data_IF_930436779738
#
_entry.id   IF_930436779738
#
_cell.length_a   1.000
_cell.length_b   1.000
_cell.length_c   1.000
_cell.angle_alpha   90.00
_cell.angle_beta   90.00
_cell.angle_gamma   90.00
#
_symmetry.space_group_name_H-M   'P 1'
#
loop_
_entity.id
_entity.type
_entity.pdbx_description
1 polymer ?
#
# COMPACT_ATOMS: atom_id res chain seq x y z
N UNK A 1 28.63 8.54 -26.42
CA UNK A 1 28.59 7.27 -25.66
C UNK A 1 27.65 7.18 -25.12
N UNK A 2 26.40 6.58 -25.66
CA UNK A 2 25.21 6.25 -25.11
C UNK A 2 24.84 5.96 -23.89
N UNK A 3 24.24 6.59 -23.19
CA UNK A 3 23.53 6.46 -21.69
C UNK A 3 23.38 5.17 -21.30
N UNK A 4 23.34 4.67 -20.29
CA UNK A 4 22.24 2.97 -20.41
C UNK A 4 21.07 3.52 -19.93
N UNK A 5 20.34 2.89 -20.43
CA UNK A 5 18.60 3.09 -20.22
C UNK A 5 18.22 2.39 -18.98
N UNK A 6 17.14 3.09 -18.41
CA UNK A 6 16.85 2.70 -16.97
C UNK A 6 16.48 1.06 -17.21
N UNK A 7 16.65 0.47 -16.32
CA UNK A 7 16.59 -1.24 -15.95
C UNK A 7 14.99 -1.24 -16.46
N UNK A 8 14.89 -2.08 -17.60
CA UNK A 8 13.84 -2.36 -17.94
C UNK A 8 12.80 -3.45 -16.96
N UNK A 9 11.86 -2.80 -16.61
CA UNK A 9 11.20 -3.75 -15.49
C UNK A 9 10.33 -4.28 -16.45
N UNK A 10 10.03 -5.60 -16.51
CA UNK A 10 9.73 -6.50 -17.64
C UNK A 10 8.07 -5.74 -17.99
N UNK A 11 7.97 -5.80 -19.43
CA UNK A 11 6.66 -5.65 -19.59
C UNK A 11 6.08 -6.27 -19.14
N UNK A 12 5.01 -6.50 -18.53
CA UNK A 12 3.77 -7.38 -17.67
C UNK A 12 2.94 -7.58 -19.17
N UNK A 13 2.42 -9.13 -18.95
CA UNK A 13 1.64 -9.30 -20.12
C UNK A 13 0.53 -8.94 -20.22
N UNK A 14 -0.23 -7.71 -20.90
CA UNK A 14 -1.67 -7.02 -21.05
C UNK A 14 -3.01 -7.71 -20.32
N UNK A 15 -2.37 -8.66 -20.44
CA UNK A 15 -4.03 -9.32 -20.15
C UNK A 15 -3.42 -9.80 -18.65
N UNK A 16 -2.56 -10.07 -18.00
CA UNK A 16 -2.39 -9.97 -16.53
C UNK A 16 -2.96 -8.76 -15.35
N UNK A 17 -2.34 -7.76 -16.68
CA UNK A 17 -2.25 -6.36 -16.08
C UNK A 17 -3.43 -6.06 -15.81
N UNK A 18 -4.80 -6.18 -17.02
CA UNK A 18 -6.21 -5.70 -16.99
C UNK A 18 -6.73 -6.54 -16.35
N UNK A 19 -6.57 -7.75 -16.14
CA UNK A 19 -7.22 -8.65 -14.74
C UNK A 19 -7.02 -8.36 -13.51
N UNK A 20 -5.64 -8.06 -13.18
CA UNK A 20 -5.61 -7.40 -11.99
C UNK A 20 -5.93 -6.22 -11.56
N UNK A 21 -5.79 -4.99 -12.54
CA UNK A 21 -6.18 -3.64 -11.92
C UNK A 21 -7.35 -3.45 -11.40
N UNK A 22 -7.00 -2.25 -10.42
CA UNK A 22 -8.68 -1.68 -9.78
C UNK A 22 -9.02 -1.11 -10.95
N UNK A 23 -10.71 -1.25 -11.56
CA UNK A 23 -10.71 -0.03 -12.24
C UNK A 23 -11.37 1.16 -11.17
N UNK A 24 -11.21 1.34 -10.06
CA UNK A 24 -11.11 2.40 -8.87
C UNK A 24 -9.70 3.14 -9.29
N UNK A 25 -9.41 4.25 -9.22
CA UNK A 25 -8.43 5.12 -9.17
C UNK A 25 -6.96 4.50 -10.23
N UNK A 26 -7.64 3.90 -11.27
CA UNK A 26 -6.46 3.81 -12.35
C UNK A 26 -5.52 4.39 -12.62
N UNK A 27 -4.87 5.37 -12.15
CA UNK A 27 -4.15 6.20 -12.69
C UNK A 27 -2.85 6.77 -11.26
N UNK A 28 -3.37 5.99 -10.36
CA UNK A 28 -2.56 5.96 -9.14
C UNK A 28 -1.95 5.08 -8.89
N UNK A 29 -0.12 4.68 -9.91
CA UNK A 29 0.14 3.52 -9.30
C UNK A 29 0.67 3.14 -8.61
N UNK A 30 1.07 4.42 -7.17
CA UNK A 30 1.14 3.88 -5.83
C UNK A 30 -0.06 3.22 -5.07
N UNK A 31 -1.08 3.50 -5.20
CA UNK A 31 -2.59 2.54 -4.64
C UNK A 31 -2.43 1.75 -5.19
N UNK A 32 -2.55 0.99 -6.54
CA UNK A 32 -2.64 0.28 -7.34
C UNK A 32 -1.31 -0.92 -6.94
N UNK A 33 -0.05 -0.39 -6.70
CA UNK A 33 0.97 -1.13 -5.83
C UNK A 33 0.41 -1.66 -4.33
N UNK A 34 -0.37 -1.06 -3.83
CA UNK A 34 -0.58 -0.93 -2.16
C UNK A 34 -1.59 -2.05 -2.19
N UNK A 35 -3.12 -1.78 -2.88
CA UNK A 35 -4.04 -2.70 -3.45
C UNK A 35 -3.33 -3.68 -4.13
N UNK A 36 -2.55 -4.22 -4.49
CA UNK A 36 -1.82 -5.86 -5.09
C UNK A 36 -1.14 -6.43 -3.64
N UNK A 37 -0.64 -5.89 -3.12
CA UNK A 37 0.49 -6.48 -1.52
C UNK A 37 -0.86 -7.32 -0.89
N UNK A 38 -2.21 -6.39 -0.90
CA UNK A 38 -3.05 -7.59 -0.10
C UNK A 38 -3.56 -8.67 -0.50
N UNK A 39 -2.81 -9.23 -2.01
CA UNK A 39 -3.16 -10.11 -2.67
C UNK A 39 -2.54 -11.34 -2.31
N UNK A 40 -0.92 -10.95 -1.78
CA UNK A 40 -0.16 -12.17 -1.05
C UNK A 40 -0.57 -12.82 -0.06
N UNK A 41 -0.95 -14.60 -0.07
CA UNK A 41 -1.19 -14.93 0.37
C UNK A 41 -0.30 -15.32 1.97
N UNK A 42 -0.85 -15.54 3.34
CA UNK A 42 0.20 -16.27 4.04
C UNK A 42 0.44 -18.24 3.32
N UNK A 43 1.71 -18.34 4.06
CA UNK A 43 1.91 -19.65 3.07
C UNK A 43 1.13 -20.92 3.92
N UNK A 44 0.41 -20.43 4.85
CA UNK A 44 -0.19 -21.64 5.33
C UNK A 44 -2.06 -21.77 4.83
N UNK A 45 -2.29 -20.62 3.59
CA UNK A 45 -3.37 -20.47 3.25
C UNK A 45 -3.89 -21.82 2.39
N UNK A 46 -2.81 -21.62 0.96
CA UNK A 46 -2.89 -22.84 0.06
C UNK A 46 -2.84 -24.58 0.78
N UNK A 47 -3.10 -24.44 1.84
CA UNK A 47 -3.44 -25.68 2.76
C UNK A 47 -4.55 -25.93 3.62
N UNK A 48 -4.79 -24.71 3.77
CA UNK A 48 -6.52 -24.76 4.52
C UNK A 48 -7.42 -24.86 3.29
N UNK A 49 -6.86 -24.68 2.42
CA UNK A 49 -7.87 -24.27 0.97
C UNK A 49 -8.33 -25.90 0.70
N UNK A 50 -7.11 -26.78 0.94
CA UNK A 50 -6.80 -28.09 -0.02
C UNK A 50 -7.83 -28.76 1.08
N UNK A 51 -8.10 -28.60 2.49
CA UNK A 51 -8.56 -29.62 3.05
C UNK A 51 -9.72 -30.08 2.40
N UNK A 52 -10.86 -29.45 1.75
CA UNK A 52 -11.90 -30.00 1.55
C UNK A 52 -11.56 -30.88 0.09
N UNK A 53 -11.34 -30.51 -0.92
CA UNK A 53 -10.75 -30.89 -2.29
C UNK A 53 -10.06 -31.92 -1.83
N UNK A 54 -9.21 -32.30 -0.93
CA UNK A 54 -8.61 -33.58 -0.54
C UNK A 54 -9.59 -34.17 -0.15
N UNK A 55 -10.69 -34.31 0.71
CA UNK A 55 -11.53 -35.41 1.22
C UNK A 55 -12.35 -35.27 0.28
N UNK A 56 -12.82 -35.23 -1.00
CA UNK A 56 -13.55 -34.95 -2.24
C UNK A 56 -12.58 -35.74 -3.11
N UNK A 57 -11.61 -35.63 -3.32
CA UNK A 57 -10.74 -36.89 -4.07
C UNK A 57 -10.01 -38.02 -3.60
N UNK A 58 -10.33 -38.08 -1.92
CA UNK A 58 -9.69 -39.26 -1.30
C UNK A 58 -11.13 -40.00 -1.77
N UNK A 59 -12.44 -39.14 -1.24
CA UNK A 59 -13.72 -39.74 -1.45
C UNK A 59 -13.85 -40.47 -2.67
N UNK A 60 -13.63 -39.51 -3.45
CA UNK A 60 -14.00 -40.29 -5.02
C UNK A 60 -12.88 -41.48 -5.48
N UNK A 61 -11.63 -41.46 -4.72
CA UNK A 61 -11.10 -42.26 -5.33
C UNK A 61 -11.19 -43.68 -4.86
N UNK A 62 -11.99 -43.89 -3.26
CA UNK A 62 -12.82 -44.81 -2.48
C UNK A 62 -13.98 -45.04 -3.39
N UNK A 63 -14.60 -44.47 -3.98
CA UNK A 63 -16.15 -44.49 -4.06
C UNK A 63 -16.04 -45.79 -5.88
N UNK A 64 -15.68 -43.91 -6.46
CA UNK A 64 -15.67 -44.06 -8.14
C UNK A 64 -14.64 -44.96 -9.26
N UNK A 65 -13.14 -44.39 -9.13
CA UNK A 65 -12.58 -45.11 -9.77
C UNK A 65 -11.29 -44.00 -9.35
N UNK A 66 -10.36 -45.58 -8.62
CA UNK A 66 -9.35 -44.97 -7.78
C UNK A 66 -8.19 -44.65 -8.16
N UNK A 67 -7.92 -44.78 -9.65
CA UNK A 67 -6.28 -45.16 -10.01
C UNK A 67 -6.86 -42.93 -10.89
N UNK A 68 -8.08 -42.39 -11.00
CA UNK A 68 -8.55 -41.30 -11.66
C UNK A 68 -8.60 -40.03 -10.13
N UNK A 69 -8.66 -40.91 -9.05
CA UNK A 69 -8.83 -40.11 -7.98
C UNK A 69 -7.40 -39.85 -7.24
N UNK A 70 -6.63 -40.93 -7.74
CA UNK A 70 -5.36 -40.73 -6.96
C UNK A 70 -4.49 -39.87 -7.33
N UNK A 71 -4.76 -40.23 -9.30
CA UNK A 71 -3.99 -39.19 -9.76
C UNK A 71 -4.14 -37.85 -9.76
N UNK A 72 -5.29 -37.45 -9.85
CA UNK A 72 -5.80 -35.91 -9.06
C UNK A 72 -5.72 -35.44 -8.00
N UNK A 73 -5.54 -36.35 -6.85
CA UNK A 73 -4.91 -35.93 -5.80
C UNK A 73 -3.52 -35.43 -5.69
N UNK A 74 -2.78 -36.36 -6.07
CA UNK A 74 -1.71 -36.20 -6.56
C UNK A 74 -1.07 -35.07 -7.01
N UNK A 75 -1.87 -34.51 -7.94
CA UNK A 75 -1.56 -33.50 -8.64
C UNK A 75 -2.14 -31.61 -7.86
N UNK A 76 -2.81 -32.33 -7.02
CA UNK A 76 -3.80 -31.27 -6.36
C UNK A 76 -2.96 -30.63 -5.39
N UNK A 77 -1.87 -31.95 -4.47
CA UNK A 77 -0.94 -32.02 -3.24
C UNK A 77 0.41 -31.07 -3.85
N UNK A 78 0.50 -31.47 -5.24
CA UNK A 78 1.59 -31.24 -5.91
C UNK A 78 1.59 -29.38 -6.16
N UNK A 79 0.61 -28.93 -6.82
CA UNK A 79 0.06 -27.07 -7.19
C UNK A 79 -0.31 -27.05 -5.71
N UNK A 80 -0.37 -27.50 -4.55
CA UNK A 80 -0.76 -26.79 -3.10
C UNK A 80 0.53 -26.59 -2.91
N UNK A 81 1.81 -27.69 -2.49
CA UNK A 81 3.23 -27.48 -2.54
C UNK A 81 3.84 -26.32 -3.20
N UNK A 82 3.34 -26.43 -4.34
CA UNK A 82 3.93 -25.40 -5.39
C UNK A 82 3.84 -23.60 -4.68
N UNK A 83 2.41 -23.90 -4.37
CA UNK A 83 1.56 -22.36 -3.71
C UNK A 83 2.23 -22.07 -2.55
N UNK A 84 2.41 -23.11 -1.59
CA UNK A 84 2.73 -22.23 -0.50
C UNK A 84 4.11 -22.36 -0.59
N UNK A 85 5.36 -22.88 -1.31
CA UNK A 85 6.60 -22.73 -1.21
C UNK A 85 6.75 -21.13 -1.68
N UNK A 86 6.32 -21.12 -2.80
CA UNK A 86 5.54 -19.50 -4.08
C UNK A 86 5.38 -18.54 -2.84
N UNK A 87 4.14 -19.04 -1.49
CA UNK A 87 4.12 -17.79 -0.59
C UNK A 87 5.21 -17.47 0.29
N UNK A 88 6.15 -18.50 0.26
CA UNK A 88 7.13 -18.51 1.65
C UNK A 88 8.51 -17.50 1.14
N UNK A 89 8.14 -17.64 -0.71
CA UNK A 89 9.61 -16.31 -0.78
C UNK A 89 9.30 -15.23 -0.51
N UNK A 90 10.13 -14.57 -0.08
CA UNK A 90 10.17 -12.72 0.65
C UNK A 90 10.03 -11.84 -0.54
N UNK A 91 10.31 -12.03 -1.65
CA UNK A 91 10.41 -11.15 -3.20
C UNK A 91 9.37 -10.77 -3.73
N UNK A 92 8.98 -9.41 -3.99
CA UNK A 92 8.02 -9.18 -5.05
C UNK A 92 7.50 -9.66 -6.08
N UNK A 93 8.62 -10.35 -6.87
CA UNK A 93 8.38 -10.18 -8.19
C UNK A 93 7.26 -11.71 -8.71
N UNK A 94 6.92 -11.84 -8.16
CA UNK A 94 6.11 -13.16 -8.10
C UNK A 94 4.37 -12.92 -8.49
N UNK A 95 3.88 -11.89 -8.55
CA UNK A 95 2.29 -12.06 -8.52
C UNK A 95 1.57 -12.83 -9.44
N UNK A 96 2.03 -12.93 -10.38
CA UNK A 96 2.00 -13.77 -11.77
C UNK A 96 1.92 -15.12 -11.90
N UNK A 97 2.80 -15.46 -10.86
CA UNK A 97 2.95 -16.84 -10.87
C UNK A 97 2.30 -17.55 -9.98
N UNK A 98 2.29 -16.85 -8.77
CA UNK A 98 1.21 -16.82 -7.68
C UNK A 98 -0.43 -17.35 -8.57
N UNK A 99 -0.74 -16.01 -9.16
CA UNK A 99 -2.30 -15.96 -9.57
C UNK A 99 -2.30 -16.71 -10.57
N UNK A 100 -1.54 -17.15 -11.22
CA UNK A 100 -1.37 -18.54 -12.24
C UNK A 100 -1.20 -19.98 -11.63
N UNK A 101 -0.90 -20.22 -10.82
CA UNK A 101 -1.23 -21.17 -9.85
C UNK A 101 -2.11 -21.01 -9.28
N UNK A 102 -2.72 -20.49 -8.94
CA UNK A 102 -4.13 -20.18 -8.63
C UNK A 102 -5.26 -20.80 -9.05
N UNK A 103 -4.87 -20.39 -10.31
CA UNK A 103 -6.44 -20.42 -11.08
C UNK A 103 -6.01 -21.50 -11.77
N UNK A 104 -4.93 -22.83 -12.21
CA UNK A 104 -4.52 -23.86 -11.95
C UNK A 104 -5.55 -24.76 -11.34
N UNK A 105 -5.36 -24.46 -10.07
CA UNK A 105 -5.57 -24.56 -9.10
C UNK A 105 -7.15 -25.09 -9.02
N UNK A 106 -7.64 -23.77 -9.02
CA UNK A 106 -9.38 -23.92 -8.85
C UNK A 106 -9.80 -24.32 -10.10
N UNK A 107 -9.31 -24.51 -11.56
CA UNK A 107 -9.68 -25.10 -12.55
C UNK A 107 -9.74 -26.94 -11.74
N UNK A 108 -8.52 -27.10 -11.61
CA UNK A 108 -8.70 -28.45 -11.13
C UNK A 108 -9.84 -28.97 -9.95
N UNK A 109 -9.50 -27.87 -9.47
CA UNK A 109 -10.72 -28.66 -7.79
C UNK A 109 -12.20 -28.11 -9.03
N UNK A 110 -13.06 -27.41 -10.00
CA UNK A 110 -13.61 -27.74 -10.38
C UNK A 110 -13.96 -28.60 -11.49
N UNK A 111 -13.11 -29.10 -12.15
CA UNK A 111 -13.25 -30.27 -12.79
C UNK A 111 -13.20 -31.49 -11.86
N UNK A 112 -12.67 -31.49 -10.96
CA UNK A 112 -12.88 -32.93 -9.97
C UNK A 112 -14.10 -32.82 -9.34
N UNK A 113 -15.09 -30.92 -9.34
CA UNK A 113 -16.34 -31.61 -8.38
C UNK A 113 -17.38 -31.61 -9.88
N UNK A 114 -16.95 -31.25 -10.88
CA UNK A 114 -17.23 -31.96 -12.28
C UNK A 114 -17.72 -33.61 -12.69
N UNK A 115 -16.37 -34.21 -12.30
CA UNK A 115 -16.22 -35.91 -12.42
C UNK A 115 -17.33 -36.45 -10.95
N UNK A 116 -17.43 -35.76 -9.71
CA UNK A 116 -17.66 -36.00 -8.65
C UNK A 116 -19.55 -35.93 -9.60
N UNK A 117 -20.13 -35.33 -10.04
CA UNK A 117 -20.97 -34.94 -10.89
C UNK A 117 -21.96 -36.03 -11.22
N UNK A 118 -20.87 -36.27 -12.05
CA UNK A 118 -20.86 -37.45 -13.26
C UNK A 118 -20.59 -38.54 -13.13
N UNK A 119 -20.19 -38.92 -11.66
CA UNK A 119 -20.05 -40.47 -10.86
C UNK A 119 -21.15 -40.89 -10.69
N UNK A 120 -22.12 -40.00 -10.22
CA UNK A 120 -23.89 -40.78 -10.32
C UNK A 120 -23.52 -40.75 -8.30
N UNK A 121 -22.93 -40.75 -7.93
CA UNK A 121 -22.73 -40.75 -6.54
C UNK A 121 -22.84 -39.59 -5.49
N UNK A 122 -24.73 -39.78 -5.35
CA UNK A 122 -25.27 -38.32 -4.25
C UNK A 122 -24.55 -38.11 -3.43
N UNK A 123 -23.85 -38.95 -2.45
CA UNK A 123 -22.83 -38.18 -1.37
C UNK A 123 -21.29 -37.42 -1.96
N UNK A 124 -20.73 -38.05 -3.36
CA UNK A 124 -19.56 -37.00 -3.69
C UNK A 124 -20.34 -35.93 -4.10
N UNK A 125 -21.67 -35.56 -4.95
CA UNK A 125 -21.84 -34.50 -5.72
C UNK A 125 -22.29 -33.43 -4.70
N UNK A 126 -22.86 -33.81 -3.00
CA UNK A 126 -23.23 -33.39 -2.03
C UNK A 126 -21.96 -32.34 -1.85
N UNK A 127 -21.16 -33.34 -1.45
CA UNK A 127 -19.82 -33.33 -0.74
C UNK A 127 -18.54 -32.08 -1.62
N UNK A 128 -19.06 -32.21 -3.32
CA UNK A 128 -18.56 -31.06 -4.54
C UNK A 128 -18.85 -29.81 -4.23
N UNK A 129 -20.68 -29.97 -4.10
CA UNK A 129 -20.83 -28.92 -3.90
C UNK A 129 -20.77 -28.05 -2.79
N UNK A 130 -20.76 -28.70 -1.38
CA UNK A 130 -20.45 -27.68 -0.45
C UNK A 130 -19.07 -27.58 -0.45
N UNK A 131 -18.00 -28.14 -1.25
CA UNK A 131 -16.62 -27.69 -0.76
C UNK A 131 -16.95 -26.62 -2.08
N UNK A 132 -17.18 -26.60 -3.23
CA UNK A 132 -17.01 -25.60 -4.24
C UNK A 132 -17.48 -24.18 -3.78
N UNK A 133 -18.77 -24.30 -3.13
CA UNK A 133 -19.14 -22.98 -2.30
C UNK A 133 -19.00 -22.64 -1.54
N UNK A 134 -18.28 -23.16 -0.45
CA UNK A 134 -17.60 -22.79 0.64
C UNK A 134 -16.05 -22.20 -0.07
N UNK A 135 -15.48 -22.63 -0.82
CA UNK A 135 -14.23 -21.91 -1.53
C UNK A 135 -14.35 -21.00 -2.42
N UNK A 136 -15.10 -20.83 -2.76
CA UNK A 136 -16.06 -19.53 -3.94
C UNK A 136 -16.17 -18.10 -2.81
N UNK A 137 -16.87 -18.14 -1.96
CA UNK A 137 -17.26 -17.52 -0.96
C UNK A 137 -15.51 -17.26 -0.12
N UNK A 138 -14.78 -17.79 0.20
CA UNK A 138 -13.36 -17.51 0.35
C UNK A 138 -12.45 -16.86 -0.57
N UNK A 139 -12.64 -17.22 -1.55
CA UNK A 139 -12.35 -16.77 -3.22
C UNK A 139 -12.84 -15.01 -3.60
N UNK A 140 -14.04 -15.12 -3.06
CA UNK A 140 -14.85 -13.77 -3.53
C UNK A 140 -14.09 -12.57 -2.79
N UNK A 141 -13.90 -12.88 -1.40
CA UNK A 141 -13.53 -11.80 -0.65
C UNK A 141 -12.13 -11.61 -0.45
N UNK A 142 -10.80 -13.09 -0.34
CA UNK A 142 -9.52 -13.17 -0.55
C UNK A 142 -8.80 -12.23 -1.93
N UNK A 143 -9.61 -12.60 -2.61
CA UNK A 143 -8.78 -11.70 -4.14
C UNK A 143 -9.95 -10.46 -4.54
N UNK A 144 -10.62 -9.78 -3.70
CA UNK A 144 -11.39 -8.46 -3.82
C UNK A 144 -10.44 -7.21 -4.32
N UNK A 145 -9.13 -7.74 -4.27
CA UNK A 145 -8.37 -6.50 -5.18
C UNK A 145 -8.49 -6.53 -6.58
N UNK A 146 -8.57 -7.67 -6.98
CA UNK A 146 -8.70 -7.93 -8.62
C UNK A 146 -9.92 -8.28 -8.72
N UNK A 147 -11.07 -7.92 -8.64
CA UNK A 147 -12.53 -8.58 -9.26
C UNK A 147 -12.73 -9.03 -10.60
N UNK A 148 -12.05 -8.69 -11.67
CA UNK A 148 -12.70 -9.22 -12.99
C UNK A 148 -11.41 -10.87 -12.02
N UNK A 149 -9.95 -11.22 -12.21
CA UNK A 149 -9.68 -12.11 -11.61
C UNK A 149 -10.13 -12.65 -10.52
N UNK A 150 -10.86 -12.61 -9.59
CA UNK A 150 -11.35 -12.91 -8.68
C UNK A 150 -12.93 -13.61 -9.39
N UNK A 151 -13.42 -12.71 -10.25
CA UNK A 151 -15.17 -13.43 -11.26
C UNK A 151 -14.40 -14.83 -12.14
N UNK A 152 -13.54 -14.65 -12.45
CA UNK A 152 -12.50 -15.98 -13.50
C UNK A 152 -12.19 -16.77 -12.91
N UNK A 153 -11.73 -16.91 -11.30
CA UNK A 153 -11.56 -17.92 -10.43
C UNK A 153 -12.96 -18.83 -9.59
N UNK A 154 -13.97 -17.93 -9.59
CA UNK A 154 -14.86 -17.88 -9.21
C UNK A 154 -16.10 -18.91 -10.54
N UNK A 155 -16.12 -18.04 -11.85
CA UNK A 155 -16.40 -19.29 -12.98
C UNK A 155 -15.42 -21.07 -13.09
N UNK A 156 -14.05 -20.69 -13.05
CA UNK A 156 -13.17 -21.83 -13.19
C UNK A 156 -13.91 -22.86 -12.23
N UNK A 157 -13.94 -22.26 -10.79
CA UNK A 157 -14.13 -23.30 -9.72
C UNK A 157 -15.83 -23.78 -9.51
N UNK A 158 -16.81 -22.92 -9.93
CA UNK A 158 -18.05 -23.93 -10.14
C UNK A 158 -19.02 -24.04 -11.29
N UNK A 159 -18.26 -23.31 -12.65
CA UNK A 159 -18.92 -23.70 -13.94
C UNK A 159 -18.84 -25.33 -14.26
N UNK A 160 -17.74 -25.86 -14.01
CA UNK A 160 -17.56 -27.53 -14.73
C UNK A 160 -18.82 -27.91 -13.59
N UNK A 161 -18.84 -27.67 -12.31
CA UNK A 161 -19.92 -28.81 -11.67
C UNK A 161 -21.69 -28.05 -12.13
N UNK A 162 -21.54 -27.04 -12.47
CA UNK A 162 -23.02 -26.79 -13.12
C UNK A 162 -23.50 -27.41 -14.00
N UNK A 163 -22.17 -27.34 -15.08
CA UNK A 163 -22.63 -27.68 -16.51
C UNK A 163 -22.74 -29.28 -16.88
N UNK A 164 -21.89 -29.62 -15.55
CA UNK A 164 -21.73 -31.28 -15.82
C UNK A 164 -23.50 -31.92 -15.45
N UNK A 165 -24.37 -30.90 -14.22
CA UNK A 165 -25.72 -31.34 -13.64
C UNK A 165 -26.57 -32.24 -14.64
N UNK A 166 -26.67 -31.43 -15.89
CA UNK A 166 -27.50 -32.06 -16.48
C UNK A 166 -27.07 -33.30 -17.37
N UNK A 167 -25.90 -33.96 -17.30
CA UNK A 167 -25.31 -34.61 -17.74
C UNK A 167 -24.86 -35.74 -16.80
N UNK A 168 -25.81 -35.41 -15.52
CA UNK A 168 -25.70 -36.39 -14.47
C UNK A 168 -25.99 -37.80 -14.49
N UNK A 169 -26.09 -38.87 -14.16
CA UNK A 169 -26.78 -40.04 -14.23
C UNK A 169 -28.09 -39.90 -13.14
N UNK A 170 -28.01 -38.96 -12.18
CA UNK A 170 -28.98 -39.02 -10.81
C UNK A 170 -29.97 -38.19 -11.83
N UNK A 171 -31.36 -38.54 -11.94
CA UNK A 171 -32.33 -38.08 -12.45
C UNK A 171 -32.60 -36.60 -11.52
N UNK A 172 -33.14 -35.70 -12.28
CA UNK A 172 -34.07 -33.91 -12.13
C UNK A 172 -32.26 -33.19 -11.33
N UNK A 173 -31.08 -33.74 -12.10
CA UNK A 173 -29.70 -32.91 -11.29
C UNK A 173 -29.80 -31.58 -12.31
N UNK A 174 -30.37 -31.50 -13.47
CA UNK A 174 -30.46 -30.59 -14.67
C UNK A 174 -30.71 -29.26 -13.91
N UNK A 175 -31.62 -29.17 -12.85
CA UNK A 175 -32.23 -27.96 -12.13
C UNK A 175 -31.28 -27.17 -11.49
N UNK A 176 -29.74 -27.83 -10.92
CA UNK A 176 -28.92 -27.52 -10.62
C UNK A 176 -28.24 -26.11 -11.55
N UNK A 177 -28.24 -26.84 -13.03
CA UNK A 177 -28.10 -26.15 -14.10
C UNK A 177 -28.35 -24.61 -13.93
N UNK A 178 -29.79 -24.32 -13.50
CA UNK A 178 -30.40 -23.25 -13.94
C UNK A 178 -30.39 -22.29 -12.70
N UNK A 179 -29.44 -22.66 -11.68
CA UNK A 179 -28.93 -22.05 -10.88
C UNK A 179 -27.66 -21.16 -11.43
N UNK A 180 -27.00 -21.24 -12.45
CA UNK A 180 -26.08 -20.96 -12.64
C UNK A 180 -26.09 -19.17 -12.97
N UNK A 181 -27.16 -18.92 -13.84
CA UNK A 181 -27.48 -17.70 -13.54
C UNK A 181 -27.44 -16.74 -12.75
N UNK A 182 -28.36 -17.37 -11.43
CA UNK A 182 -28.07 -16.54 -9.83
C UNK A 182 -26.95 -16.19 -9.56
N UNK A 183 -26.40 -17.35 -9.23
CA UNK A 183 -25.36 -17.73 -8.74
C UNK A 183 -24.13 -16.68 -9.17
N UNK A 184 -23.65 -16.37 -10.48
CA UNK A 184 -22.81 -15.41 -11.22
C UNK A 184 -23.28 -14.20 -10.80
N UNK A 185 -24.83 -14.14 -11.23
CA UNK A 185 -25.00 -12.48 -10.76
C UNK A 185 -24.49 -12.28 -9.06
N UNK A 186 -24.85 -12.92 -8.38
CA UNK A 186 -24.36 -13.16 -6.75
C UNK A 186 -23.12 -12.76 -6.89
N UNK A 187 -22.25 -13.71 -7.20
CA UNK A 187 -20.71 -13.95 -7.12
C UNK A 187 -20.21 -12.24 -7.49
N UNK A 188 -20.77 -12.08 -8.57
CA UNK A 188 -20.25 -10.62 -9.14
C UNK A 188 -20.72 -9.20 -8.28
N UNK A 189 -22.01 -9.52 -8.05
CA UNK A 189 -22.61 -8.27 -6.45
C UNK A 189 -21.56 -8.49 -5.53
N UNK A 190 -21.71 -10.07 -4.83
CA UNK A 190 -20.83 -9.80 -3.73
C UNK A 190 -18.74 -9.31 -4.02
N UNK A 191 -18.36 -9.86 -5.17
CA UNK A 191 -17.01 -9.56 -5.64
C UNK A 191 -17.11 -7.56 -5.53
N UNK A 192 -18.09 -7.13 -6.45
CA UNK A 192 -18.30 -5.64 -6.03
C UNK A 192 -18.25 -5.37 -5.16
N UNK A 193 -19.01 -5.52 -3.94
CA UNK A 193 -18.95 -5.32 -2.84
C UNK A 193 -17.68 -5.66 -1.84
N UNK A 194 -17.10 -6.21 -2.00
CA UNK A 194 -16.11 -6.65 -1.10
C UNK A 194 -14.86 -5.68 -1.90
N UNK A 195 -14.87 -5.77 -3.20
CA UNK A 195 -13.78 -4.79 -4.00
C UNK A 195 -14.00 -3.76 -3.22
N UNK A 196 -15.52 -2.54 -3.39
CA UNK A 196 -15.35 -1.80 -3.33
C UNK A 196 -15.27 -1.21 -1.31
N UNK A 197 -15.61 -1.93 -0.45
CA UNK A 197 -15.40 -1.98 0.67
C UNK A 197 -13.81 -2.20 1.32
N UNK A 198 -12.96 -3.06 -0.12
CA UNK A 198 -11.41 -2.92 0.76
C UNK A 198 -10.72 -1.70 -0.07
N UNK A 199 -11.24 -1.17 -1.50
CA UNK A 199 -10.93 0.43 -1.47
C UNK A 199 -10.79 1.34 -0.90
N UNK A 200 -12.18 1.26 -0.28
CA UNK A 200 -12.33 2.55 1.57
C UNK A 200 -11.24 2.71 2.27
N UNK A 201 -11.21 0.78 2.73
CA UNK A 201 -10.47 0.55 4.15
C UNK A 201 -9.15 1.05 3.62
N UNK A 202 -8.66 0.84 2.15
CA UNK A 202 -7.35 1.20 1.88
C UNK A 202 -6.81 2.69 1.95
N UNK A 203 -7.89 3.48 1.18
CA UNK A 203 -7.94 5.11 0.66
C UNK A 203 -8.00 5.36 2.34
N UNK A 204 -9.35 5.11 3.50
CA UNK A 204 -9.11 5.47 4.55
C UNK A 204 -7.96 5.36 5.56
N UNK A 205 -6.74 4.46 5.13
CA UNK A 205 -5.87 3.93 5.78
C UNK A 205 -4.71 4.83 5.20
N UNK A 206 -4.80 5.22 3.86
CA UNK A 206 -3.85 6.41 3.23
C UNK A 206 -4.17 7.99 3.50
N UNK A 207 -4.91 8.05 3.81
CA UNK A 207 -5.50 9.57 3.90
C UNK A 207 -5.11 9.70 5.36
N UNK A 208 -5.51 8.83 6.55
CA UNK A 208 -4.91 8.55 7.99
C UNK A 208 -3.46 8.91 7.94
N UNK A 209 -2.59 7.83 7.17
CA UNK A 209 -1.28 8.32 7.44
C UNK A 209 -0.70 9.20 6.81
N UNK A 210 -1.27 10.03 5.52
CA UNK A 210 -0.94 11.10 5.20
C UNK A 210 -1.24 12.27 5.81
N UNK A 211 -2.47 12.61 6.55
CA UNK A 211 -2.81 13.40 7.78
C UNK A 211 -2.00 13.35 9.09
N UNK A 212 -1.80 11.93 9.29
CA UNK A 212 -0.71 11.97 10.34
C UNK A 212 1.13 12.05 10.25
N UNK A 213 1.01 12.37 8.87
CA UNK A 213 2.68 13.29 8.61
C UNK A 213 2.16 14.66 8.01
N UNK A 214 1.21 15.71 8.47
CA UNK A 214 1.38 16.65 8.52
C UNK A 214 1.02 17.15 9.90
N UNK A 215 1.65 18.84 10.33
CA UNK A 215 1.17 19.36 11.32
C UNK A 215 -0.20 19.80 11.17
N UNK A 216 -1.21 20.29 12.14
CA UNK A 216 -2.57 20.34 12.16
C UNK A 216 -2.28 22.40 11.89
N UNK A 217 -1.64 22.71 12.73
CA UNK A 217 -1.31 24.19 12.68
C UNK A 217 -0.48 24.71 11.29
N UNK A 218 -0.08 24.43 10.89
CA UNK A 218 1.25 24.89 9.92
C UNK A 218 0.31 24.57 8.17
N UNK A 219 0.06 23.23 8.28
CA UNK A 219 0.03 22.43 7.48
C UNK A 219 0.89 21.87 6.63
N UNK A 220 2.32 22.37 6.97
CA UNK A 220 3.35 21.32 6.76
C UNK A 220 3.83 20.10 6.88
N UNK A 221 5.06 19.26 6.93
CA UNK A 221 4.92 18.21 7.17
C UNK A 221 5.46 18.39 8.92
N UNK A 222 4.65 17.14 9.65
CA UNK A 222 5.24 17.28 11.11
C UNK A 222 6.41 16.14 11.37
N UNK A 223 6.89 16.29 12.43
CA UNK A 223 8.22 15.22 12.74
C UNK A 223 8.33 14.10 12.11
N UNK A 224 7.00 13.05 11.98
CA UNK A 224 7.10 11.94 11.30
C UNK A 224 7.19 12.00 9.87
N UNK A 225 6.16 12.89 9.27
CA UNK A 225 6.78 13.33 7.50
C UNK A 225 8.00 13.87 7.61
N UNK A 226 8.89 14.40 8.13
CA UNK A 226 9.97 14.91 7.84
C UNK A 226 10.85 14.22 8.00
N UNK A 227 10.63 12.77 8.89
CA UNK A 227 11.81 11.90 9.06
C UNK A 227 11.41 10.96 8.22
N UNK A 228 10.33 10.78 6.84
CA UNK A 228 10.17 9.80 6.08
C UNK A 228 10.57 10.79 5.17
N UNK A 229 11.30 11.88 4.52
CA UNK A 229 11.83 12.53 4.06
C UNK A 229 13.49 12.55 4.26
N UNK A 230 13.95 12.53 5.24
CA UNK A 230 15.25 12.29 5.84
C UNK A 230 15.83 11.02 5.59
N UNK A 231 15.16 10.07 5.92
CA UNK A 231 14.96 8.53 5.36
C UNK A 231 15.50 8.47 4.14
N UNK A 232 15.02 8.90 3.06
CA UNK A 232 15.08 9.33 1.88
C UNK A 232 16.37 9.58 1.12
N UNK A 233 17.34 10.62 2.02
CA UNK A 233 18.53 11.30 1.86
C UNK A 233 19.70 10.06 2.41
N UNK A 234 19.18 9.42 3.80
CA UNK A 234 20.03 8.55 4.21
C UNK A 234 20.45 7.00 2.88
N UNK A 235 19.75 6.97 1.90
CA UNK A 235 19.78 6.28 1.11
C UNK A 235 21.56 6.11 0.28
N UNK A 236 21.81 5.21 0.63
CA UNK A 236 23.01 4.87 -0.55
C UNK A 236 23.25 4.92 -2.34
N UNK A 237 21.33 4.61 -2.56
CA UNK A 237 20.77 4.68 -4.61
C UNK A 237 20.41 6.07 -4.29
N UNK A 238 20.33 6.77 -3.86
CA UNK A 238 19.00 8.12 -4.03
C UNK A 238 20.12 8.89 -4.86
N UNK A 239 19.25 9.35 -5.91
CA UNK A 239 19.96 10.74 -6.90
C UNK A 239 19.21 11.74 -5.30
N UNK A 240 20.37 12.15 -5.08
CA UNK A 240 20.33 13.25 -4.44
C UNK A 240 19.92 14.28 -4.87
N UNK A 241 18.76 14.73 -4.77
CA UNK A 241 18.40 16.25 -5.03
C UNK A 241 18.20 17.23 -3.92
N UNK A 242 17.76 16.74 -2.70
CA UNK A 242 17.96 17.15 -1.74
C UNK A 242 19.36 17.57 -1.67
N UNK A 243 19.73 18.85 -1.22
CA UNK A 243 21.26 19.61 -1.72
C UNK A 243 21.87 20.37 -0.01
N UNK A 244 20.11 20.75 1.02
CA UNK A 244 20.48 21.28 2.24
C UNK A 244 19.46 21.20 3.10
N UNK A 245 19.86 20.76 4.12
CA UNK A 245 18.89 20.84 5.20
C UNK A 245 19.66 22.40 6.30
N UNK A 246 18.34 23.46 6.56
CA UNK A 246 18.24 23.90 6.89
C UNK A 246 17.55 23.87 8.17
N UNK A 247 17.98 24.31 9.27
CA UNK A 247 17.08 24.10 10.74
C UNK A 247 16.76 25.16 12.00
N UNK A 248 15.67 25.60 11.88
CA UNK A 248 14.90 27.34 11.89
C UNK A 248 14.87 27.12 13.47
N UNK A 249 14.88 28.31 14.53
CA UNK A 249 14.21 27.94 15.04
C UNK A 249 13.62 29.42 16.01
N UNK A 250 12.21 29.21 16.30
CA UNK A 250 11.88 31.06 16.61
C UNK A 250 11.73 30.33 18.02
N UNK A 251 12.20 31.68 18.81
CA UNK A 251 12.53 32.07 19.80
C UNK A 251 11.97 33.31 20.35
N UNK A 252 11.39 32.96 21.91
CA UNK A 252 10.92 32.08 22.56
C UNK A 252 9.84 31.56 22.52
N UNK A 253 9.48 30.54 21.64
CA UNK A 253 7.83 30.62 22.23
C UNK A 253 6.96 30.69 23.20
N UNK A 254 7.62 29.22 24.02
CA UNK A 254 7.82 29.03 25.57
C UNK A 254 6.92 30.38 26.08
N UNK A 255 7.94 31.66 26.34
CA UNK A 255 7.86 32.70 26.72
C UNK A 255 6.53 33.34 26.09
N UNK A 256 6.33 33.35 24.61
CA UNK A 256 4.95 33.63 24.18
C UNK A 256 3.57 33.17 25.09
N UNK A 257 3.89 31.77 24.78
CA UNK A 257 2.54 31.01 25.12
C UNK A 257 2.31 31.60 27.25
N UNK A 258 3.50 31.93 27.38
CA UNK A 258 2.99 32.37 29.04
C UNK A 258 2.19 33.66 29.07
N UNK A 259 2.89 34.69 28.71
CA UNK A 259 2.32 36.11 28.25
C UNK A 259 0.89 36.05 27.75
N UNK A 260 0.61 35.51 26.42
CA UNK A 260 -0.15 36.26 25.86
C UNK A 260 -1.50 35.06 25.70
N UNK A 261 -0.90 33.50 26.50
CA UNK A 261 -1.82 32.13 26.30
C UNK A 261 -1.61 31.68 24.90
N UNK A 262 -2.40 30.15 25.10
CA UNK A 262 -2.06 29.32 23.49
C UNK A 262 -2.51 29.87 22.47
N UNK A 263 -3.58 30.53 22.28
CA UNK A 263 -4.03 31.23 21.06
C UNK A 263 -3.13 31.92 20.36
N UNK A 264 -2.10 33.14 21.08
CA UNK A 264 -1.41 33.87 20.34
C UNK A 264 -0.38 32.84 20.00
N UNK A 265 0.56 32.14 20.62
CA UNK A 265 1.39 31.29 20.50
C UNK A 265 0.90 30.20 18.67
N UNK A 266 -0.23 30.19 19.12
CA UNK A 266 -0.44 29.18 17.78
C UNK A 266 -0.61 30.11 16.35
N UNK A 267 -1.28 30.59 16.77
CA UNK A 267 -1.49 32.49 15.58
C UNK A 267 -0.25 32.85 15.02
N UNK A 268 0.97 33.12 15.41
CA UNK A 268 2.04 33.49 15.25
C UNK A 268 2.72 31.78 14.55
N UNK A 269 2.64 30.73 15.27
CA UNK A 269 2.96 29.91 14.07
C UNK A 269 2.32 29.56 12.92
N UNK A 270 0.60 29.88 12.85
CA UNK A 270 -0.08 29.63 11.31
C UNK A 270 0.88 30.74 10.74
N UNK A 271 0.59 32.09 10.91
CA UNK A 271 1.56 33.01 10.45
C UNK A 271 2.91 32.50 10.09
N UNK A 272 3.80 32.03 10.45
CA UNK A 272 5.00 31.65 10.20
C UNK A 272 4.65 30.69 9.25
N UNK A 273 3.76 29.45 9.18
CA UNK A 273 3.18 28.83 8.09
C UNK A 273 2.91 29.06 6.70
N UNK A 274 1.98 30.38 6.68
CA UNK A 274 1.47 31.24 5.66
C UNK A 274 2.80 31.78 5.18
N UNK A 275 3.56 32.52 5.81
CA UNK A 275 5.07 32.71 5.18
C UNK A 275 5.56 32.48 4.68
N UNK A 276 6.18 30.95 5.18
CA UNK A 276 6.67 30.00 4.73
C UNK A 276 6.17 29.66 3.52
N UNK A 277 5.51 29.19 3.07
CA UNK A 277 4.19 28.86 1.90
C UNK A 277 4.58 29.68 0.49
N UNK A 278 5.03 31.05 0.85
CA UNK A 278 5.35 31.97 0.10
C UNK A 278 6.37 32.26 -0.43
N UNK A 279 7.47 31.93 0.58
CA UNK A 279 9.25 31.82 0.49
C UNK A 279 9.53 30.72 0.07
N UNK A 280 9.05 29.70 0.37
CA UNK A 280 9.34 27.96 -0.19
C UNK A 280 8.81 27.65 -1.73
N UNK A 281 9.65 27.18 -2.20
CA UNK A 281 9.07 26.72 -3.74
C UNK A 281 8.76 25.04 -2.86
N UNK A 282 7.48 24.81 -4.23
CA UNK A 282 6.92 23.71 -4.11
C UNK A 282 7.58 22.54 -4.13
N UNK A 283 8.64 22.04 -4.84
CA UNK A 283 9.90 21.15 -4.33
C UNK A 283 10.60 20.91 -3.32
N UNK A 284 10.58 21.77 -2.62
CA UNK A 284 10.89 22.10 -0.99
C UNK A 284 10.51 21.32 -0.14
N UNK A 285 11.25 20.66 0.80
CA UNK A 285 10.06 20.14 1.93
C UNK A 285 10.30 21.50 2.89
N UNK A 286 9.03 21.53 3.40
CA UNK A 286 9.10 22.34 5.32
C UNK A 286 8.60 21.05 6.04
N UNK A 287 8.79 20.85 7.50
CA UNK A 287 8.47 20.23 8.61
C UNK A 287 8.50 21.12 9.63
N UNK A 288 7.38 21.66 10.47
CA UNK A 288 7.64 21.60 11.74
C UNK A 288 8.00 20.58 12.56
N UNK A 289 9.10 20.55 13.18
CA UNK A 289 9.74 19.19 13.91
C UNK A 289 9.33 19.06 15.42
N UNK A 290 9.22 20.38 16.59
CA UNK A 290 9.07 20.27 17.12
C UNK A 290 8.85 21.89 17.87
N UNK A 291 7.28 22.06 18.60
CA UNK A 291 7.14 23.62 18.80
C UNK A 291 7.75 24.74 17.71
N UNK A 292 8.87 25.48 17.64
CA UNK A 292 9.15 26.39 17.20
C UNK A 292 10.05 26.20 16.52
N UNK A 293 10.86 25.04 16.19
CA UNK A 293 11.63 24.29 15.02
C UNK A 293 11.17 23.97 13.83
N UNK A 294 11.44 24.25 12.64
CA UNK A 294 11.33 23.77 11.74
C UNK A 294 12.37 23.73 11.20
N UNK A 295 12.25 22.29 9.91
CA UNK A 295 13.25 22.31 8.78
C UNK A 295 13.03 22.71 7.75
N UNK A 296 13.87 22.81 7.04
CA UNK A 296 13.79 23.27 5.27
C UNK A 296 14.89 22.24 4.56
N UNK A 297 14.33 21.45 3.92
CA UNK A 297 15.18 20.42 3.14
C UNK A 297 14.85 21.28 1.44
N UNK A 298 16.34 21.77 1.16
CA UNK A 298 15.61 22.37 -0.32
C UNK A 298 17.10 21.56 -1.02
N UNK A 299 15.75 21.52 -2.57
CA UNK A 299 16.34 20.69 -3.38
C UNK A 299 17.24 21.68 -4.58
N UNK A 300 18.58 21.15 -4.88
CA UNK A 300 19.46 22.08 -6.44
C UNK A 300 19.57 23.29 -5.26
N UNK A 301 20.33 23.28 -4.65
CA UNK A 301 20.59 24.72 -4.00
C UNK A 301 22.15 24.72 -4.30
N UNK A 302 22.92 25.52 -4.63
CA UNK A 302 24.61 25.56 -5.27
C UNK A 302 24.88 25.99 -3.74
N UNK A 303 25.99 24.77 -3.51
CA UNK A 303 26.89 25.27 -2.15
C UNK A 303 27.10 26.50 -2.71
N UNK A 304 27.40 27.58 -1.28
CA UNK A 304 27.58 28.59 -1.04
C UNK A 304 26.84 29.51 -1.28
N UNK A 305 25.82 29.28 -1.74
CA UNK A 305 24.49 30.26 -1.74
C UNK A 305 23.17 29.80 -0.87
N UNK A 306 23.83 29.85 0.20
CA UNK A 306 22.91 29.44 1.84
C UNK A 306 23.13 30.73 2.31
N UNK A 307 23.70 31.45 2.90
CA UNK A 307 23.80 32.74 2.76
C UNK A 307 22.46 33.67 1.75
N UNK A 308 22.74 33.37 0.75
CA UNK A 308 21.47 34.18 -0.02
C UNK A 308 20.32 33.55 0.16
N UNK A 309 20.09 32.54 0.33
CA UNK A 309 18.73 31.58 0.84
C UNK A 309 18.25 32.24 2.10
N UNK A 310 19.20 32.31 3.29
CA UNK A 310 18.62 32.65 4.60
C UNK A 310 18.45 34.15 4.25
N UNK A 311 19.16 35.18 3.24
CA UNK A 311 19.21 37.02 3.43
C UNK A 311 17.70 36.55 2.72
N UNK A 312 17.10 35.97 1.85
CA UNK A 312 15.59 35.96 1.32
C UNK A 312 14.63 35.81 2.29
N UNK A 313 15.02 34.82 3.56
CA UNK A 313 13.67 34.06 4.06
C UNK A 313 13.62 34.34 5.49
N UNK A 314 14.63 35.02 6.01
CA UNK A 314 14.94 35.25 7.43
C UNK A 314 14.09 37.06 7.44
N UNK A 315 14.46 37.81 6.93
CA UNK A 315 13.90 39.08 6.91
C UNK A 315 12.20 39.28 6.95
N UNK A 316 11.11 38.44 5.71
CA UNK A 316 9.70 38.31 6.11
C UNK A 316 9.63 37.34 7.33
N UNK A 317 10.28 36.54 7.90
CA UNK A 317 9.98 35.55 9.10
C UNK A 317 10.24 36.55 10.32
N UNK A 318 11.28 36.96 10.24
CA UNK A 318 11.41 38.13 11.59
C UNK A 318 10.65 39.43 11.31
N UNK A 319 9.78 39.65 10.48
CA UNK A 319 9.04 41.03 10.39
C UNK A 319 7.76 40.44 11.85
N UNK A 320 7.18 41.92 12.12
CA UNK A 320 6.27 41.52 13.17
C UNK A 320 5.07 41.17 12.96
N UNK A 321 4.86 40.44 13.97
CA UNK A 321 3.41 39.42 14.09
C UNK A 321 2.35 40.37 14.53
N UNK A 322 1.21 41.24 13.70
CA UNK A 322 0.41 41.94 14.13
C UNK A 322 -1.11 40.50 14.47
N UNK A 323 -1.85 40.85 15.80
CA UNK A 323 -2.69 40.50 16.08
C UNK A 323 -3.80 41.98 16.32
N UNK A 324 -3.77 42.51 15.61
CA UNK A 324 -4.78 43.59 15.81
C UNK A 324 -5.15 43.98 17.29
N UNK A 325 -6.20 44.25 18.14
CA UNK A 325 -6.08 44.50 19.15
C UNK A 325 -5.13 43.61 20.03
N UNK A 326 -4.68 42.96 19.82
CA UNK A 326 -3.76 42.26 20.88
C UNK A 326 -2.14 42.88 20.87
N UNK A 327 -1.71 43.66 19.51
CA UNK A 327 -0.46 44.08 19.37
C UNK A 327 0.41 43.74 18.48
N UNK A 328 1.58 43.96 18.33
CA UNK A 328 2.46 43.42 17.69
C UNK A 328 3.79 42.46 18.70
N UNK A 329 3.86 41.29 17.92
CA UNK A 329 4.77 40.14 18.84
C UNK A 329 6.35 40.18 17.47
N UNK A 330 7.15 40.42 18.23
CA UNK A 330 8.40 40.42 17.42
C UNK A 330 8.93 39.01 18.31
N UNK A 331 9.09 38.27 17.08
CA UNK A 331 10.16 36.81 17.34
C UNK A 331 11.58 36.83 16.70
N UNK A 332 12.18 36.53 17.21
CA UNK A 332 13.99 36.35 16.69
C UNK A 332 13.90 34.69 15.94
N UNK A 333 14.70 34.40 15.13
CA UNK A 333 14.98 33.51 14.45
C UNK A 333 16.53 33.24 14.29
N UNK A 334 16.56 31.96 14.75
CA UNK A 334 18.12 31.24 14.88
C UNK A 334 18.02 30.50 13.50
N UNK A 335 19.13 30.16 12.73
CA UNK A 335 19.32 29.30 11.48
C UNK A 335 20.26 28.68 11.28
N UNK A 336 20.56 27.27 11.42
CA UNK A 336 21.96 26.10 11.44
C UNK A 336 21.10 25.78 10.21
N UNK A 337 22.86 25.69 9.36
CA UNK A 337 22.58 25.25 8.16
C UNK A 337 23.57 23.93 8.04
N UNK A 338 23.16 22.79 7.25
CA UNK A 338 24.28 21.45 6.76
C UNK A 338 24.03 21.41 5.34
N UNK A 339 24.81 21.69 4.69
CA UNK A 339 25.27 21.03 3.22
C UNK A 339 25.48 19.33 3.47
N UNK A 340 24.26 19.04 2.36
CA UNK A 340 24.42 17.35 2.27
C UNK A 340 25.40 17.19 1.42
N UNK A 341 26.93 17.06 1.77
CA UNK A 341 28.12 16.93 0.90
C UNK A 341 28.33 15.10 0.96
N UNK A 342 28.27 14.75 2.16
CA UNK A 342 28.36 13.84 3.25
C UNK A 342 27.62 13.26 3.11
N UNK A 343 27.60 11.17 3.55
CA UNK A 343 26.64 10.13 3.89
C UNK A 343 26.05 9.87 4.47
N UNK A 344 25.35 10.88 5.01
CA UNK A 344 24.36 10.09 6.48
C UNK A 344 23.95 8.98 6.44
N UNK A 345 24.45 8.10 7.31
CA UNK A 345 23.99 6.87 7.34
C UNK A 345 22.68 7.15 8.04
N UNK A 346 22.62 7.41 9.33
CA UNK A 346 21.10 7.76 9.93
C UNK A 346 20.88 8.77 9.91
N UNK A 347 18.90 8.67 9.91
CA UNK A 347 18.85 10.41 10.21
C UNK A 347 19.07 11.20 11.70
N UNK A 348 19.09 10.45 12.76
CA UNK A 348 19.65 10.98 14.04
C UNK A 348 21.14 11.28 13.78
N UNK A 349 21.91 10.88 12.85
CA UNK A 349 23.17 11.81 12.27
C UNK A 349 23.30 12.95 11.99
N UNK A 350 22.30 13.12 10.75
CA UNK A 350 21.68 14.12 10.05
C UNK A 350 21.22 15.22 11.14
N UNK A 351 20.38 14.95 11.81
CA UNK A 351 19.22 16.11 13.04
C UNK A 351 20.79 16.67 13.99
N UNK A 352 21.53 15.00 14.25
CA UNK A 352 22.57 15.84 15.43
C UNK A 352 23.16 16.38 14.71
N UNK A 353 23.98 16.94 13.63
CA UNK A 353 24.72 17.48 12.72
C UNK A 353 23.96 19.15 13.01
N UNK A 354 22.49 18.86 12.10
CA UNK A 354 21.28 19.93 12.30
C UNK A 354 21.55 20.81 13.46
N UNK A 355 21.23 20.63 14.58
CA UNK A 355 21.27 20.63 16.04
C UNK A 355 22.64 21.63 16.43
N UNK A 356 23.82 20.89 16.10
CA UNK A 356 24.62 21.30 16.14
C UNK A 356 24.91 23.04 15.56
N UNK A 357 24.72 23.09 14.23
CA UNK A 357 24.41 24.22 13.73
C UNK A 357 23.63 25.14 14.34
N UNK A 358 22.75 24.55 14.63
CA UNK A 358 21.96 25.50 15.72
C UNK A 358 22.36 25.88 16.64
N UNK A 359 22.62 25.55 17.03
CA UNK A 359 23.44 25.78 18.72
C UNK A 359 25.11 26.62 18.27
N UNK A 360 25.42 26.88 17.29
CA UNK A 360 26.44 27.44 16.88
C UNK A 360 26.07 28.67 16.64
N UNK A 361 24.99 28.70 15.55
CA UNK A 361 24.10 29.61 15.78
C UNK A 361 23.45 30.86 16.73
N UNK A 362 23.64 30.32 17.28
CA UNK A 362 23.21 30.81 19.11
C UNK A 362 23.88 31.91 19.17
N UNK A 363 25.28 30.77 20.13
CA UNK A 363 26.41 30.98 20.29
C UNK A 363 26.81 32.17 19.83
N UNK A 364 27.41 32.27 18.59
CA UNK A 364 27.85 33.21 17.95
C UNK A 364 26.77 34.70 18.31
N UNK A 365 27.21 35.72 18.68
CA UNK A 365 26.34 36.91 17.94
C UNK A 365 26.21 37.84 16.57
N UNK A 366 25.03 37.37 16.43
CA UNK A 366 23.75 37.69 15.09
C UNK A 366 24.77 38.13 14.03
#
# INVERSE_FOLDING_TARGET
MRSPSPATTPKRPALLNWLLYSPLQADDEPFQRQLRLTLTPSPLTPWLNAAGPVALLVGYAWLNRPLIGIGLLLLLLLLTAGRAWLARRRQPAWPDAMLVTVLLWTLLVGASAALAMLSGRFVLILFAGLTITALACWLMQRHAAAPRFALLEVIALTLPYLLAAPLSRVQNLFVLADLAPLWLVLAHGMIARYHRQLVQHVTLAWEKQQASHRDRLTGFLNRAGGEVVMHSICRPAAAQTISHLFILEFGPLAALYQSHGVQIGDDVLRTVGERLKTLIRPSDYVCRYTGGLFLILVHDLPYGAESEFLARIVPPLEAPYDFGAFGEVNMQLNAGIVALTQHYATVEDLMSSAQQALAEAKGGKK
#
